data_IF_738303121833
#
_entry.id   IF_738303121833
#
_cell.length_a   1.000
_cell.length_b   1.000
_cell.length_c   1.000
_cell.angle_alpha   90.00
_cell.angle_beta   90.00
_cell.angle_gamma   90.00
#
_symmetry.space_group_name_H-M   'P 1'
#
loop_
_entity.id
_entity.type
_entity.pdbx_description
1 polymer ?
#
# COMPACT_ATOMS: atom_id res chain seq x y z
N UNK A 1 12.60 -31.80 26.53
CA UNK A 1 13.32 -31.69 24.88
C UNK A 1 12.61 -30.44 24.41
N UNK A 2 13.20 -29.77 24.41
CA UNK A 2 12.43 -28.15 23.99
C UNK A 2 12.63 -28.27 22.39
N UNK A 3 11.71 -28.41 21.70
CA UNK A 3 11.70 -28.41 20.07
C UNK A 3 11.75 -27.23 19.84
N UNK A 4 12.62 -26.70 19.14
CA UNK A 4 12.45 -25.19 19.02
C UNK A 4 12.21 -25.52 17.13
N UNK A 5 11.00 -24.70 16.97
CA UNK A 5 10.66 -24.52 15.44
C UNK A 5 11.36 -23.65 14.73
N UNK A 6 12.56 -24.16 14.50
CA UNK A 6 13.44 -23.08 12.96
C UNK A 6 12.27 -23.27 11.85
N UNK A 7 11.19 -22.56 11.86
CA UNK A 7 11.46 -21.95 10.49
C UNK A 7 11.91 -21.88 9.65
N UNK A 8 12.74 -22.48 8.74
CA UNK A 8 13.90 -21.60 7.69
C UNK A 8 13.21 -20.07 7.34
N UNK A 9 13.59 -19.38 8.10
CA UNK A 9 13.23 -17.86 7.58
C UNK A 9 14.25 -17.85 6.15
N UNK A 10 13.65 -17.98 5.11
CA UNK A 10 13.39 -17.96 3.56
C UNK A 10 14.70 -16.45 3.69
N UNK A 11 16.00 -16.92 3.29
CA UNK A 11 17.08 -16.21 3.59
C UNK A 11 16.61 -14.98 2.30
N UNK A 12 15.53 -14.60 2.12
CA UNK A 12 15.61 -13.01 1.56
C UNK A 12 15.07 -12.26 2.58
N UNK A 13 16.25 -10.87 2.46
CA UNK A 13 16.30 -9.74 3.18
C UNK A 13 14.86 -9.28 3.40
N UNK A 14 14.13 -9.30 4.45
CA UNK A 14 12.48 -9.11 4.38
C UNK A 14 12.92 -7.01 4.72
N UNK A 15 11.86 -6.95 3.41
CA UNK A 15 11.45 -5.37 3.24
C UNK A 15 10.96 -5.08 4.45
N UNK A 16 12.00 -3.53 4.70
CA UNK A 16 11.52 -2.72 5.73
C UNK A 16 10.68 -1.73 5.55
N UNK A 17 9.60 -0.95 5.89
CA UNK A 17 9.11 -0.03 5.84
C UNK A 17 9.69 1.01 4.66
N UNK A 18 10.41 1.40 5.67
CA UNK A 18 11.67 2.11 4.51
C UNK A 18 11.91 2.29 3.23
N UNK A 19 12.05 0.51 3.17
CA UNK A 19 12.23 0.23 1.53
C UNK A 19 11.26 0.00 0.83
N UNK A 20 10.33 -0.10 1.64
CA UNK A 20 8.85 -0.65 0.84
C UNK A 20 8.41 0.90 0.50
N UNK A 21 8.24 1.88 0.96
CA UNK A 21 7.89 3.38 0.79
C UNK A 21 8.84 4.28 -0.08
N UNK A 22 10.16 3.38 -0.50
CA UNK A 22 11.21 3.83 -1.63
C UNK A 22 11.06 3.39 -2.82
N UNK A 23 10.56 1.85 -3.15
CA UNK A 23 10.12 0.95 -4.47
C UNK A 23 8.76 1.21 -4.73
N UNK A 24 7.83 1.83 -3.70
CA UNK A 24 6.32 2.75 -4.35
C UNK A 24 7.10 3.47 -4.93
N UNK A 25 7.50 4.93 -4.42
CA UNK A 25 7.99 5.63 -5.39
C UNK A 25 8.95 5.57 -6.61
N UNK A 26 9.47 4.56 -6.55
CA UNK A 26 10.53 4.71 -7.66
C UNK A 26 9.71 3.26 -8.42
N UNK A 27 8.29 2.80 -7.97
CA UNK A 27 7.52 2.14 -8.79
C UNK A 27 6.34 3.11 -9.93
N UNK A 28 6.26 4.64 -9.37
CA UNK A 28 5.39 5.67 -9.81
C UNK A 28 6.45 6.57 -10.78
N UNK A 29 8.09 6.58 -10.45
CA UNK A 29 9.24 7.17 -11.31
C UNK A 29 9.35 6.34 -12.58
N UNK A 30 9.34 4.91 -12.03
CA UNK A 30 10.11 3.90 -13.56
C UNK A 30 8.55 3.40 -13.82
N UNK A 31 7.87 4.10 -14.95
CA UNK A 31 6.95 3.20 -15.47
C UNK A 31 7.24 1.75 -16.36
N UNK A 32 6.14 1.17 -16.73
CA UNK A 32 6.43 -0.09 -17.33
C UNK A 32 7.39 -0.12 -19.05
N UNK A 33 7.09 0.61 -19.20
CA UNK A 33 8.18 1.30 -20.54
C UNK A 33 9.80 1.60 -20.44
N UNK A 34 10.11 2.04 -19.40
CA UNK A 34 11.11 1.75 -18.80
C UNK A 34 12.38 0.99 -19.26
N UNK A 35 13.26 1.07 -20.08
CA UNK A 35 14.19 0.27 -19.97
C UNK A 35 14.94 0.15 -18.92
N UNK A 36 15.34 -1.30 -18.83
CA UNK A 36 16.29 -1.46 -17.09
C UNK A 36 16.06 -1.22 -15.57
N UNK A 37 14.03 -1.16 -15.95
CA UNK A 37 13.24 -0.58 -15.36
C UNK A 37 13.60 -1.53 -13.56
N UNK A 38 14.31 -2.82 -13.29
CA UNK A 38 14.13 -3.07 -12.19
C UNK A 38 15.20 -2.76 -11.63
N UNK A 39 16.21 -2.60 -12.47
CA UNK A 39 17.74 -2.26 -12.32
C UNK A 39 17.48 -0.72 -11.45
N UNK A 40 17.08 0.34 -12.43
CA UNK A 40 16.55 1.63 -11.42
C UNK A 40 15.87 1.34 -10.32
N UNK A 41 15.05 1.20 -10.51
CA UNK A 41 13.95 0.60 -9.03
C UNK A 41 15.63 0.15 -7.94
N UNK A 42 15.85 -0.84 -8.03
CA UNK A 42 16.75 -1.27 -7.21
C UNK A 42 17.98 -0.26 -6.95
N UNK A 43 18.70 0.49 -7.85
CA UNK A 43 19.38 1.42 -7.19
C UNK A 43 18.36 2.95 -6.31
N UNK A 44 17.45 2.74 -6.70
CA UNK A 44 16.77 4.24 -6.09
C UNK A 44 15.73 3.79 -4.78
N UNK A 45 16.10 2.48 -4.59
CA UNK A 45 15.69 1.71 -2.85
C UNK A 45 17.10 1.88 -2.26
N UNK A 46 18.85 2.21 -2.66
CA UNK A 46 19.65 2.15 -1.51
C UNK A 46 20.44 1.20 -2.67
N UNK A 47 20.44 0.18 -3.33
CA UNK A 47 21.41 -0.68 -4.33
C UNK A 47 21.60 -2.30 -3.50
N UNK A 48 20.63 -2.16 -2.18
CA UNK A 48 21.11 -3.11 -1.09
C UNK A 48 20.41 -4.39 -2.11
N UNK A 49 19.45 -4.21 -2.97
CA UNK A 49 18.43 -5.17 -3.53
C UNK A 49 18.70 -5.49 -5.10
N UNK A 50 18.68 -6.72 -5.57
CA UNK A 50 18.95 -7.30 -6.91
C UNK A 50 17.55 -7.04 -7.51
N UNK A 51 17.98 -6.40 -9.30
CA UNK A 51 16.73 -6.29 -9.67
C UNK A 51 15.59 -7.66 -9.67
N UNK A 52 16.91 -9.03 -9.12
CA UNK A 52 14.80 -9.77 -9.02
C UNK A 52 14.95 -10.18 -7.95
N UNK A 53 15.25 -9.08 -6.66
CA UNK A 53 14.64 -9.25 -5.89
C UNK A 53 13.51 -8.12 -5.98
N UNK A 54 13.65 -7.23 -6.38
CA UNK A 54 12.41 -6.30 -6.75
C UNK A 54 11.55 -6.77 -7.35
N UNK A 55 11.81 -6.88 -8.17
CA UNK A 55 10.58 -8.29 -9.43
C UNK A 55 9.80 -8.73 -8.45
N UNK A 56 10.27 -10.00 -7.89
CA UNK A 56 9.44 -10.66 -7.29
C UNK A 56 8.67 -10.07 -5.89
N UNK A 57 9.75 -9.06 -5.45
CA UNK A 57 8.52 -8.18 -4.39
C UNK A 57 7.36 -7.28 -5.50
N UNK A 58 7.38 -6.83 -6.67
CA UNK A 58 6.29 -6.58 -7.41
C UNK A 58 4.95 -7.68 -8.00
N UNK A 59 5.90 -8.91 -8.14
CA UNK A 59 4.81 -9.77 -8.48
C UNK A 59 3.77 -9.81 -7.23
N UNK A 60 4.93 -10.06 -5.88
CA UNK A 60 3.66 -10.19 -4.53
C UNK A 60 2.71 -8.90 -4.60
N UNK A 61 3.41 -7.89 -4.60
CA UNK A 61 2.57 -6.77 -4.70
C UNK A 61 1.05 -6.85 -5.98
N UNK A 62 1.36 -7.39 -6.65
CA UNK A 62 -0.17 -7.57 -7.46
C UNK A 62 -0.97 -8.48 -7.40
N UNK A 63 -0.26 -9.81 -6.74
CA UNK A 63 -0.88 -10.95 -6.27
C UNK A 63 -1.85 -10.55 -4.95
N UNK A 64 -1.06 -9.45 -4.17
CA UNK A 64 -2.34 -9.07 -3.14
C UNK A 64 -3.40 -7.80 -3.62
N UNK A 65 -2.90 -7.14 -4.81
CA UNK A 65 -4.03 -6.55 -5.27
C UNK A 65 -4.81 -7.39 -6.20
N UNK A 66 -4.75 -8.11 -6.62
CA UNK A 66 -5.86 -9.80 -7.29
C UNK A 66 -6.32 -9.65 -5.93
N UNK A 67 -5.63 -9.94 -4.71
CA UNK A 67 -6.72 -10.57 -3.71
C UNK A 67 -7.83 -9.38 -3.23
N UNK A 68 -6.63 -8.37 -2.78
CA UNK A 68 -8.11 -7.43 -2.59
C UNK A 68 -9.17 -6.72 -4.08
N UNK A 69 -9.20 -6.66 -4.75
CA UNK A 69 -10.01 -7.06 -6.28
C UNK A 69 -10.91 -7.92 -6.03
N UNK A 70 -10.47 -9.04 -6.02
CA UNK A 70 -11.26 -10.18 -5.78
C UNK A 70 -12.90 -10.24 -4.79
N UNK A 71 -12.66 -8.87 -4.13
CA UNK A 71 -14.07 -8.78 -3.50
C UNK A 71 -14.05 -9.66 -1.86
N UNK A 72 -12.13 -10.28 -1.96
CA UNK A 72 -12.82 -11.39 -0.32
C UNK A 72 -12.24 -10.44 1.38
N UNK A 73 -11.86 -9.07 0.73
CA UNK A 73 -11.81 -8.43 2.05
C UNK A 73 -13.28 -7.75 2.55
N UNK A 74 -13.61 -7.78 3.34
CA UNK A 74 -15.10 -7.29 4.02
C UNK A 74 -15.39 -6.06 3.98
N UNK A 75 -15.33 -5.27 3.15
CA UNK A 75 -15.73 -3.37 2.98
C UNK A 75 -16.14 -3.49 5.01
N UNK A 76 -15.00 -2.80 5.90
CA UNK A 76 -15.37 -2.63 7.23
C UNK A 76 -16.68 -1.61 7.13
N UNK A 77 -17.43 -2.24 7.84
CA UNK A 77 -18.46 -1.31 8.23
C UNK A 77 -18.54 -0.11 9.35
N UNK A 78 -17.78 0.91 7.87
CA UNK A 78 -18.06 2.12 8.48
C UNK A 78 -19.34 2.79 9.12
N UNK A 79 -19.13 2.91 10.62
CA UNK A 79 -21.12 3.12 10.90
C UNK A 79 -20.80 4.63 10.21
N UNK A 80 -21.91 4.28 9.38
CA UNK A 80 -22.13 5.99 8.96
C UNK A 80 -23.27 6.33 9.99
N UNK A 81 -22.79 7.17 10.53
CA UNK A 81 -24.04 8.07 12.19
C UNK A 81 -25.00 7.75 11.17
N UNK A 82 -25.95 7.25 11.38
CA UNK A 82 -27.53 6.66 11.36
C UNK A 82 -27.95 8.72 11.31
N UNK A 83 -28.55 9.00 10.13
CA UNK A 83 -29.12 10.05 9.52
C UNK A 83 -30.17 9.96 10.81
N UNK A 84 -29.47 10.77 11.43
CA UNK A 84 -31.22 11.36 12.82
C UNK A 84 -30.76 12.78 11.93
N UNK A 85 -31.83 13.09 11.28
CA UNK A 85 -32.65 14.48 11.06
C UNK A 85 -32.48 15.48 12.22
N UNK A 86 -31.66 16.16 12.04
CA UNK A 86 -31.75 17.73 12.57
C UNK A 86 -31.59 18.74 11.55
N UNK A 87 -32.46 18.81 11.01
CA UNK A 87 -32.46 19.48 9.74
C UNK A 87 -32.43 21.63 10.12
N UNK A 88 -31.96 21.54 11.58
CA UNK A 88 -31.65 22.93 12.12
C UNK A 88 -29.98 23.68 12.05
N UNK A 89 -29.20 22.60 11.51
CA UNK A 89 -27.97 22.64 11.87
C UNK A 89 -27.17 22.92 10.53
N UNK A 90 -27.68 22.36 9.53
CA UNK A 90 -27.27 22.51 7.98
C UNK A 90 -27.72 24.10 7.61
N UNK A 91 -28.78 24.75 7.84
CA UNK A 91 -29.20 25.82 7.35
C UNK A 91 -28.71 26.83 8.00
N UNK A 92 -27.88 26.72 9.21
CA UNK A 92 -27.59 27.52 10.31
C UNK A 92 -25.95 27.91 10.05
N UNK A 93 -25.73 26.60 9.47
CA UNK A 93 -24.12 26.65 8.61
C UNK A 93 -23.91 27.35 7.46
N UNK A 94 -25.03 27.22 6.82
CA UNK A 94 -25.35 27.77 5.42
C UNK A 94 -25.24 29.12 5.44
N UNK A 95 -26.40 29.91 6.65
CA UNK A 95 -26.07 31.33 6.28
C UNK A 95 -24.69 31.80 6.74
N UNK A 96 -24.01 31.21 7.39
CA UNK A 96 -22.67 31.51 7.84
C UNK A 96 -21.92 31.91 6.54
N UNK A 97 -21.92 30.39 5.88
CA UNK A 97 -21.00 30.76 4.70
C UNK A 97 -21.40 31.62 3.37
N UNK A 98 -23.05 32.26 3.27
CA UNK A 98 -23.60 33.31 2.74
C UNK A 98 -23.29 34.95 3.32
N UNK A 99 -22.42 35.02 4.20
CA UNK A 99 -22.04 36.60 4.58
C UNK A 99 -20.75 36.62 5.10
N UNK A 100 -19.99 36.79 3.32
CA UNK A 100 -18.93 37.26 3.35
C UNK A 100 -19.28 38.94 2.28
#
# INVERSE_FOLDING_TARGET
MSSSYQTPRSSSPAWTPRENKLFEKALALFDKDTPDRWQNIAKAVGGEKSAEEVKRQYEILIEDLKHIESGRVPIPKYKTSRSCSNTNEEERLLKHLKLQ
#
